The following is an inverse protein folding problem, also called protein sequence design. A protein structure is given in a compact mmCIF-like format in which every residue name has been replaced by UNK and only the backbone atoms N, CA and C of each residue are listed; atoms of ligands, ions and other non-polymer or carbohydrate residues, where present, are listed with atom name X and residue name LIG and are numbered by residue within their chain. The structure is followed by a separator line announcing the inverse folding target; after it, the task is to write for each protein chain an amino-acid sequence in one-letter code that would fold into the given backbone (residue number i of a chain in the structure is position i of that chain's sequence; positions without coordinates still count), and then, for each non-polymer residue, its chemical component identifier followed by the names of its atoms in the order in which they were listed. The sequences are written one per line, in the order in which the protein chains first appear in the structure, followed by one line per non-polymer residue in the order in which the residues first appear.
data_IF_343870109034
#
_entry.id   IF_343870109034
#
_cell.length_a   1.000
_cell.length_b   1.000
_cell.length_c   1.000
_cell.angle_alpha   90.00
_cell.angle_beta   90.00
_cell.angle_gamma   90.00
#
_symmetry.space_group_name_H-M   'P 1'
#
loop_
_entity.id
_entity.type
_entity.pdbx_description
1 polymer ?
#
# COMPACT_ATOMS: atom_id res chain seq x y z
N UNK A 1 -24.03 -6.39 -6.74
CA UNK A 1 -22.52 -6.87 -6.55
C UNK A 1 -21.47 -5.57 -5.97
N UNK A 2 -21.05 -6.00 -4.58
CA UNK A 2 -20.74 -5.00 -3.74
C UNK A 2 -19.13 -4.80 -4.17
N UNK A 3 -18.76 -3.08 -4.14
CA UNK A 3 -17.30 -2.81 -4.28
C UNK A 3 -16.59 -2.92 -2.95
N UNK A 4 -15.55 -3.77 -3.37
CA UNK A 4 -15.05 -3.78 -2.18
C UNK A 4 -13.37 -3.00 -2.64
N UNK A 5 -12.76 -2.51 -1.63
CA UNK A 5 -11.00 -2.33 -1.53
C UNK A 5 -10.50 -3.38 -2.43
N UNK A 6 -10.03 -3.77 -2.60
CA UNK A 6 -8.65 -4.96 -3.14
C UNK A 6 -7.58 -4.36 -2.92
N UNK A 7 -7.19 -3.00 -2.53
CA UNK A 7 -6.07 -2.60 -1.95
C UNK A 7 -6.14 -1.45 -0.82
N UNK A 8 -5.30 -1.38 0.29
CA UNK A 8 -5.28 -0.47 1.23
C UNK A 8 -4.38 0.16 1.65
N UNK A 9 -4.49 1.46 1.46
CA UNK A 9 -3.68 2.93 1.91
C UNK A 9 -2.31 3.16 0.82
N UNK A 10 -1.76 4.16 0.43
CA UNK A 10 -0.77 4.31 0.08
C UNK A 10 0.47 4.17 1.45
N UNK A 11 1.51 3.09 1.21
CA UNK A 11 2.35 3.15 2.23
C UNK A 11 3.85 3.09 1.58
N UNK A 12 4.31 3.94 2.32
CA UNK A 12 5.62 4.62 2.11
C UNK A 12 6.69 3.08 2.15
N UNK A 13 7.63 2.73 1.04
CA UNK A 13 8.73 1.56 1.32
C UNK A 13 9.96 2.56 2.43
N UNK A 14 10.12 1.64 3.05
CA UNK A 14 11.42 1.93 4.41
C UNK A 14 12.73 1.80 3.74
N UNK A 15 12.56 0.22 3.12
CA UNK A 15 13.85 -0.28 2.99
C UNK A 15 13.67 -1.54 1.98
N UNK A 16 14.30 -1.88 1.27
CA UNK A 16 14.15 -3.27 0.23
C UNK A 16 15.60 -4.40 0.85
N UNK A 17 14.93 -5.07 1.35
CA UNK A 17 15.64 -5.92 2.28
C UNK A 17 16.09 -7.06 1.47
N UNK A 18 15.30 -7.37 0.22
CA UNK A 18 15.88 -7.98 -0.92
C UNK A 18 15.11 -7.91 -2.77
N UNK A 19 15.59 -8.60 -3.83
CA UNK A 19 14.72 -8.28 -4.88
C UNK A 19 13.88 -8.55 -4.49
N UNK A 20 12.73 -8.95 -3.68
CA UNK A 20 11.15 -8.97 -3.47
C UNK A 20 11.08 -8.63 -2.49
N UNK A 21 11.66 -8.40 -1.64
CA UNK A 21 11.01 -8.17 -0.02
C UNK A 21 11.40 -6.82 0.28
N UNK A 22 10.64 -6.11 0.74
CA UNK A 22 10.07 -4.49 1.04
C UNK A 22 9.66 -4.54 2.49
N UNK A 23 10.39 -3.87 2.96
CA UNK A 23 9.98 -3.25 4.35
C UNK A 23 8.61 -1.40 4.51
N UNK A 24 7.24 -1.88 4.26
CA UNK A 24 6.83 -0.47 4.25
C UNK A 24 6.87 0.03 5.31
N UNK A 25 6.19 1.19 5.66
CA UNK A 25 5.35 2.62 7.07
C UNK A 25 4.12 1.99 7.43
N UNK A 26 4.28 0.67 8.01
CA UNK A 26 2.73 0.61 8.64
C UNK A 26 2.97 1.44 9.92
N UNK A 27 1.80 1.95 10.27
CA UNK A 27 1.23 2.68 11.52
C UNK A 27 1.30 1.20 12.33
N UNK A 28 1.83 1.85 13.39
CA UNK A 28 1.13 0.47 14.97
C UNK A 28 -0.11 0.02 14.93
N UNK A 29 -1.47 0.72 14.35
CA UNK A 29 -1.99 0.55 14.22
C UNK A 29 -2.56 -1.01 13.16
N UNK A 30 -2.28 -0.98 12.54
CA UNK A 30 -1.58 -2.45 11.28
C UNK A 30 -1.20 -3.39 12.48
N UNK A 31 -1.98 -4.59 12.89
CA UNK A 31 -1.41 -5.63 13.49
C UNK A 31 -0.77 -6.46 12.64
N UNK A 32 0.09 -5.96 11.34
CA UNK A 32 0.88 -6.65 10.07
C UNK A 32 2.32 -6.56 10.34
N UNK A 33 2.93 -7.81 10.23
CA UNK A 33 4.44 -7.48 9.72
C UNK A 33 4.87 -6.59 8.74
N UNK A 34 5.61 -5.49 8.83
CA UNK A 34 5.76 -4.19 7.91
C UNK A 34 6.66 -4.73 6.73
N UNK A 35 6.79 -6.22 6.84
CA UNK A 35 7.64 -6.82 5.31
C UNK A 35 7.11 -7.65 4.74
N UNK A 36 6.73 -7.37 3.95
CA UNK A 36 5.82 -7.54 2.38
C UNK A 36 6.97 -8.10 1.55
N UNK A 37 6.03 -8.72 0.21
CA UNK A 37 6.68 -9.00 -0.84
C UNK A 37 6.14 -8.29 -1.84
N UNK A 38 7.17 -7.98 -2.69
CA UNK A 38 6.74 -7.05 -3.74
C UNK A 38 5.30 -7.55 -4.75
N UNK A 39 5.19 -8.80 -5.00
CA UNK A 39 3.91 -9.19 -5.56
C UNK A 39 3.24 -9.01 -4.96
N UNK A 40 2.96 -8.76 -3.73
CA UNK A 40 1.62 -7.84 -2.88
C UNK A 40 1.53 -6.79 -2.76
N UNK A 41 2.24 -5.89 -3.75
CA UNK A 41 2.34 -4.72 -3.64
C UNK A 41 2.16 -4.16 -4.75
N UNK A 42 1.30 -3.01 -5.15
CA UNK A 42 1.30 -2.27 -6.15
C UNK A 42 1.36 -0.89 -5.97
N UNK A 43 2.25 -0.49 -7.19
CA UNK A 43 2.59 1.21 -7.16
C UNK A 43 1.22 1.93 -6.91
N UNK A 44 1.29 2.66 -6.19
CA UNK A 44 0.38 4.24 -5.97
C UNK A 44 0.38 5.04 -7.29
N UNK A 45 -0.56 4.83 -7.97
CA UNK A 45 -0.63 6.36 -9.15
C UNK A 45 -2.13 6.63 -8.54
N UNK A 46 -1.38 8.17 -8.38
CA UNK A 46 -3.10 8.91 -8.15
C UNK A 46 -3.54 9.10 -8.58
N UNK A 47 -4.97 9.58 -8.35
CA UNK A 47 -6.52 9.44 -9.35
C UNK A 47 -6.49 11.12 -9.94
N UNK A 48 -6.84 10.91 -11.56
CA UNK A 48 -6.61 12.50 -12.12
C UNK A 48 -7.80 13.08 -11.20
N UNK A 49 -7.17 14.48 -10.94
CA UNK A 49 -7.85 15.86 -10.01
C UNK A 49 -9.51 15.67 -10.59
N UNK A 50 -9.98 15.49 -11.65
CA UNK A 50 -11.46 15.30 -11.47
C UNK A 50 -12.19 14.33 -10.59
N UNK A 51 -11.50 13.22 -10.25
CA UNK A 51 -12.00 12.47 -9.50
C UNK A 51 -11.30 12.64 -7.79
N UNK A 52 -12.22 13.52 -7.29
CA UNK A 52 -11.93 14.18 -5.94
C UNK A 52 -10.57 12.90 -4.80
N UNK A 53 -9.69 12.95 -3.64
CA UNK A 53 -9.14 12.48 -3.26
C UNK A 53 -9.85 11.24 -2.35
N UNK A 54 -9.28 9.97 -2.38
CA UNK A 54 -9.65 8.17 -1.98
C UNK A 54 -10.09 8.91 -0.61
N UNK A 55 -10.49 8.64 0.22
CA UNK A 55 -10.95 9.07 1.97
C UNK A 55 -9.71 7.75 2.57
N UNK A 56 -8.90 8.55 3.21
CA UNK A 56 -7.99 7.59 3.52
C UNK A 56 -8.20 6.88 5.06
#
# INVERSE_FOLDING_TARGET
KKLLMWYDGPFEIIQKLGPVTYQLQLPASYCMHSIVNIAHLKKYTPSPPEYSNRPT
#
